data_IF_921819963308
#
_entry.id   IF_921819963308
#
_cell.length_a   1.000
_cell.length_b   1.000
_cell.length_c   1.000
_cell.angle_alpha   90.00
_cell.angle_beta   90.00
_cell.angle_gamma   90.00
#
_symmetry.space_group_name_H-M   'P 1'
#
loop_
_entity.id
_entity.type
_entity.pdbx_description
1 polymer ?
#
# COMPACT_ATOMS: atom_id res chain seq x y z
N UNK A 1 -8.13 -34.02 14.74
CA UNK A 1 -7.54 -33.16 14.43
C UNK A 1 -7.50 -31.82 14.54
N UNK A 2 -8.98 -31.03 14.70
CA UNK A 2 -9.11 -30.24 15.13
C UNK A 2 -9.04 -29.17 16.96
N UNK A 3 -9.34 -30.41 17.70
CA UNK A 3 -9.36 -30.18 18.88
C UNK A 3 -7.27 -29.25 19.70
N UNK A 4 -6.44 -29.56 18.86
CA UNK A 4 -5.18 -29.56 19.31
C UNK A 4 -5.27 -27.80 19.03
N UNK A 5 -5.94 -27.24 17.64
CA UNK A 5 -5.76 -26.18 17.28
C UNK A 5 -6.64 -25.46 18.11
N UNK A 6 -7.83 -25.95 18.38
CA UNK A 6 -8.57 -25.14 19.27
C UNK A 6 -7.98 -24.13 20.59
N UNK A 7 -7.25 -25.07 21.07
CA UNK A 7 -6.56 -25.69 22.29
C UNK A 7 -5.27 -24.25 22.78
N UNK A 8 -4.67 -24.51 21.78
CA UNK A 8 -3.75 -23.51 21.16
C UNK A 8 -4.23 -21.73 21.35
N UNK A 9 -5.26 -22.00 20.29
CA UNK A 9 -5.86 -20.94 20.20
C UNK A 9 -6.43 -19.87 21.77
N UNK A 10 -6.86 -21.24 22.41
CA UNK A 10 -7.79 -20.51 23.63
C UNK A 10 -6.56 -20.58 25.20
N UNK A 11 -5.20 -21.00 24.47
CA UNK A 11 -4.25 -20.73 25.17
C UNK A 11 -3.70 -19.38 25.06
N UNK A 12 -3.44 -19.20 23.88
CA UNK A 12 -2.89 -17.61 23.00
C UNK A 12 -4.18 -16.79 23.36
N UNK A 13 -5.33 -17.05 23.79
CA UNK A 13 -6.34 -16.25 23.37
C UNK A 13 -6.19 -15.72 25.01
N UNK A 14 -6.23 -16.71 25.82
CA UNK A 14 -6.29 -16.34 27.47
C UNK A 14 -4.48 -15.65 27.75
N UNK A 15 -3.39 -15.85 27.29
CA UNK A 15 -2.35 -15.48 27.11
C UNK A 15 -2.48 -13.91 26.88
N UNK A 16 -2.96 -13.10 25.86
CA UNK A 16 -3.13 -12.17 24.96
C UNK A 16 -4.63 -11.65 26.16
N UNK A 17 -4.87 -11.53 26.53
CA UNK A 17 -5.91 -11.45 27.70
C UNK A 17 -5.77 -11.05 28.77
N UNK A 18 -4.73 -12.00 29.47
CA UNK A 18 -3.55 -11.36 30.87
C UNK A 18 -2.38 -10.12 30.33
N UNK A 19 -2.05 -10.07 29.04
CA UNK A 19 -1.16 -8.81 28.56
C UNK A 19 -1.89 -7.75 28.69
N UNK A 20 -3.11 -7.98 27.88
CA UNK A 20 -4.18 -6.94 27.55
C UNK A 20 -4.84 -6.17 29.36
N UNK A 21 -4.74 -7.25 29.98
CA UNK A 21 -5.31 -7.01 31.45
C UNK A 21 -4.83 -6.35 32.26
N UNK A 22 -3.24 -6.67 32.66
CA UNK A 22 -2.09 -5.66 32.73
C UNK A 22 -1.60 -4.41 32.35
N UNK A 23 -2.41 -4.02 31.25
CA UNK A 23 -2.62 -2.77 30.34
C UNK A 23 -3.89 -1.69 30.82
N UNK A 24 -4.77 -2.47 31.39
CA UNK A 24 -5.87 -1.98 31.64
C UNK A 24 -5.53 -1.17 33.27
N UNK A 25 -6.28 0.09 33.82
CA UNK A 25 -6.00 0.83 35.24
C UNK A 25 -6.67 -0.41 35.51
N UNK A 26 -7.16 -0.28 37.33
CA UNK A 26 -7.20 -0.99 38.21
C UNK A 26 -8.42 -0.76 38.33
N UNK A 27 -9.57 -1.36 38.46
CA UNK A 27 -11.27 -0.95 38.38
C UNK A 27 -11.25 -0.39 39.83
N UNK A 28 -12.14 1.33 39.91
CA UNK A 28 -12.65 1.68 40.63
C UNK A 28 -13.08 0.95 41.40
N UNK A 29 -13.22 0.54 42.61
CA UNK A 29 -14.00 0.13 43.59
C UNK A 29 -14.96 1.15 43.88
N UNK A 30 -16.21 0.96 43.53
CA UNK A 30 -17.45 1.83 43.52
C UNK A 30 -17.81 1.13 45.03
N UNK A 31 -17.83 1.59 45.72
CA UNK A 31 -18.08 1.37 47.36
C UNK A 31 -19.65 1.59 47.79
N UNK A 32 -20.14 0.52 47.25
CA UNK A 32 -21.91 0.61 46.76
C UNK A 32 -22.70 0.95 48.49
N UNK A 33 -22.94 2.43 48.70
CA UNK A 33 -23.87 2.35 49.85
C UNK A 33 -24.83 1.62 49.63
N UNK A 34 -24.95 0.42 50.35
CA UNK A 34 -25.66 -0.45 51.27
C UNK A 34 -26.79 0.06 52.56
N UNK A 35 -28.00 0.42 52.33
CA UNK A 35 -28.63 1.11 52.93
C UNK A 35 -29.26 -0.47 53.78
N UNK A 36 -28.98 -0.33 55.29
CA UNK A 36 -29.08 -1.40 56.72
C UNK A 36 -30.74 -0.86 56.95
N UNK A 37 -31.71 -2.24 57.03
CA UNK A 37 -32.52 -2.53 57.54
C UNK A 37 -32.50 -3.11 58.85
N UNK A 38 -32.13 -2.57 60.23
CA UNK A 38 -32.15 -3.38 61.76
C UNK A 38 -31.85 -4.31 62.02
N UNK A 39 -31.09 -4.34 63.17
CA UNK A 39 -31.17 -4.30 64.72
C UNK A 39 -29.85 -4.44 65.19
N UNK A 40 -30.30 -3.22 66.27
CA UNK A 40 -29.01 -2.88 67.65
C UNK A 40 -27.91 -3.68 67.51
N UNK A 41 -27.08 -3.11 68.24
CA UNK A 41 -26.63 -3.29 69.45
C UNK A 41 -25.48 -2.12 69.47
N UNK A 42 -25.09 -1.36 70.73
CA UNK A 42 -24.98 -0.07 70.87
C UNK A 42 -23.60 -0.02 71.87
N UNK A 43 -22.26 0.22 71.55
CA UNK A 43 -21.57 0.44 72.35
C UNK A 43 -21.22 2.00 71.65
N UNK A 44 -21.29 2.90 72.70
CA UNK A 44 -20.71 4.47 72.33
C UNK A 44 -19.02 4.26 72.92
N UNK A 45 -18.27 4.97 71.65
CA UNK A 45 -17.25 5.74 72.05
C UNK A 45 -17.25 7.32 71.16
N UNK A 46 -17.54 7.98 71.45
CA UNK A 46 -16.84 9.43 71.49
C UNK A 46 -15.95 10.02 71.61
N UNK A 47 -15.41 10.27 69.81
CA UNK A 47 -13.64 10.61 69.46
C UNK A 47 -14.14 11.84 68.94
N UNK A 48 -14.24 12.74 69.33
CA UNK A 48 -14.23 14.19 68.17
C UNK A 48 -13.83 14.65 66.87
N UNK A 49 -14.75 15.03 66.14
CA UNK A 49 -13.67 16.04 64.54
C UNK A 49 -12.84 16.43 65.10
N UNK A 50 -11.58 16.93 64.72
CA UNK A 50 -10.86 17.89 64.15
C UNK A 50 -9.57 17.36 63.76
N UNK A 51 -9.43 16.62 62.56
CA UNK A 51 -7.99 16.63 61.68
C UNK A 51 -8.60 16.91 60.28
N UNK A 52 -8.18 17.89 59.51
CA UNK A 52 -8.63 17.36 57.85
C UNK A 52 -7.50 16.31 57.57
N UNK A 53 -7.95 15.59 56.25
CA UNK A 53 -7.21 14.67 55.89
C UNK A 53 -5.71 15.62 54.82
N UNK A 54 -4.49 15.33 54.93
CA UNK A 54 -3.52 15.45 53.89
C UNK A 54 -3.77 15.61 52.54
N UNK A 55 -4.23 16.59 52.07
CA UNK A 55 -3.87 16.89 50.80
C UNK A 55 -3.21 15.80 49.38
N UNK A 56 -3.19 14.90 49.03
CA UNK A 56 -2.63 14.31 48.36
C UNK A 56 -2.58 15.18 46.86
N UNK A 57 -1.53 15.41 45.90
CA UNK A 57 -1.60 16.41 44.81
C UNK A 57 -1.98 15.18 44.04
N UNK A 58 -3.36 15.71 43.32
CA UNK A 58 -3.81 15.12 42.36
C UNK A 58 -3.16 14.44 41.27
N UNK A 59 -3.16 13.45 40.86
CA UNK A 59 -2.41 12.96 40.12
C UNK A 59 -3.25 12.94 38.39
N UNK A 60 -2.18 13.60 37.87
CA UNK A 60 -2.83 14.35 36.46
C UNK A 60 -2.62 13.22 35.39
N UNK A 61 -4.04 12.31 35.29
CA UNK A 61 -4.24 11.43 33.88
C UNK A 61 -3.66 12.09 32.90
N UNK A 62 -2.67 12.41 32.28
CA UNK A 62 -2.00 12.56 31.37
C UNK A 62 -1.05 11.22 30.95
N UNK A 63 -0.85 10.40 31.06
CA UNK A 63 -0.21 9.79 30.44
C UNK A 63 -0.61 9.66 28.63
N UNK A 64 0.15 9.52 27.99
CA UNK A 64 0.02 9.62 26.68
C UNK A 64 -1.03 8.23 26.16
N UNK A 65 -2.35 8.55 25.90
CA UNK A 65 -2.39 7.64 25.40
C UNK A 65 -1.86 6.75 23.91
N UNK A 66 -1.28 5.89 23.89
CA UNK A 66 -0.45 5.27 22.83
C UNK A 66 -1.39 4.82 21.65
N UNK A 67 -1.15 5.49 20.84
CA UNK A 67 -2.45 5.02 19.76
C UNK A 67 -2.53 3.45 19.76
N UNK A 68 -3.53 2.61 19.71
CA UNK A 68 -3.47 1.22 19.67
C UNK A 68 -2.73 0.76 19.21
N UNK A 69 -1.68 0.05 18.70
CA UNK A 69 -0.81 -0.30 18.36
C UNK A 69 -0.94 -1.74 17.70
N UNK A 70 -1.87 -2.03 16.30
CA UNK A 70 -2.20 -2.85 15.91
C UNK A 70 -1.48 -3.90 15.19
N UNK A 71 -0.89 -5.18 15.32
CA UNK A 71 0.19 -6.51 14.92
C UNK A 71 -0.62 -6.65 13.42
N UNK A 72 0.49 -6.33 12.51
CA UNK A 72 0.44 -6.22 11.06
C UNK A 72 0.14 -8.23 10.94
N UNK A 73 -1.18 -8.09 9.88
CA UNK A 73 -2.11 -9.22 9.40
C UNK A 73 -0.69 -9.48 8.29
N UNK A 74 -0.88 -11.34 7.54
CA UNK A 74 -0.13 -11.34 6.54
C UNK A 74 -0.77 -13.09 6.25
N UNK A 75 -1.16 -12.64 4.74
CA UNK A 75 -1.86 -13.01 3.73
C UNK A 75 -0.89 -13.87 2.43
N UNK A 76 0.02 -14.24 3.41
CA UNK A 76 1.05 -14.41 1.79
C UNK A 76 1.47 -13.17 1.01
N UNK A 77 1.62 -12.06 0.89
CA UNK A 77 2.18 -11.27 -0.08
C UNK A 77 2.64 -10.10 0.38
N UNK A 78 4.45 -9.77 0.09
CA UNK A 78 5.42 -9.05 0.64
C UNK A 78 5.58 -9.56 1.88
N UNK A 79 6.69 -10.91 2.17
CA UNK A 79 6.92 -11.34 3.27
C UNK A 79 7.40 -10.29 3.71
N UNK A 80 8.50 -9.71 2.91
CA UNK A 80 9.65 -8.82 3.68
C UNK A 80 9.51 -7.67 4.03
N UNK A 81 7.87 -7.00 3.89
CA UNK A 81 7.04 -5.83 4.38
C UNK A 81 6.64 -6.20 5.40
N UNK A 82 5.97 -7.48 5.40
CA UNK A 82 5.58 -7.87 6.48
C UNK A 82 6.50 -7.76 8.02
N UNK A 83 7.66 -8.81 7.66
CA UNK A 83 8.65 -8.58 8.65
C UNK A 83 9.33 -7.65 9.04
N UNK A 84 9.33 -6.81 8.55
CA UNK A 84 9.89 -5.22 9.19
C UNK A 84 8.94 -4.62 9.65
N UNK A 85 7.56 -4.67 9.38
CA UNK A 85 6.71 -4.32 10.40
C UNK A 85 6.23 -4.95 11.93
N UNK A 86 6.65 -6.45 12.00
CA UNK A 86 6.56 -6.99 12.75
C UNK A 86 7.55 -6.81 13.96
N UNK A 87 9.39 -6.57 13.18
CA UNK A 87 10.13 -6.20 14.09
C UNK A 87 9.98 -4.81 14.46
N UNK A 88 9.32 -3.85 14.35
CA UNK A 88 9.25 -2.86 14.44
C UNK A 88 8.05 -3.09 15.50
N UNK A 89 7.04 -3.26 15.42
CA UNK A 89 6.15 -4.04 16.40
C UNK A 89 7.10 -4.39 17.35
N UNK A 90 7.98 -5.12 17.43
CA UNK A 90 8.13 -6.22 18.37
C UNK A 90 9.48 -4.76 19.72
N UNK A 91 9.98 -4.05 18.90
CA UNK A 91 10.66 -3.06 19.30
C UNK A 91 10.10 -2.35 20.56
N UNK A 92 8.98 -1.90 19.78
CA UNK A 92 7.78 -1.25 20.78
C UNK A 92 7.10 -2.08 21.69
N UNK A 93 6.47 -3.19 21.68
CA UNK A 93 5.94 -3.82 22.25
C UNK A 93 6.87 -5.20 22.90
N UNK A 94 7.96 -4.95 23.50
CA UNK A 94 8.84 -5.99 24.09
C UNK A 94 7.94 -7.24 24.16
N UNK A 95 8.01 -8.33 22.99
CA UNK A 95 8.08 -10.25 23.24
C UNK A 95 8.77 -10.44 23.46
N UNK A 96 9.12 -11.55 24.02
CA UNK A 96 10.15 -12.59 24.46
C UNK A 96 10.23 -13.43 23.25
N UNK A 97 11.31 -13.47 22.84
CA UNK A 97 12.00 -14.04 21.40
C UNK A 97 11.53 -15.51 21.09
N UNK A 98 11.00 -16.05 22.28
CA UNK A 98 10.29 -17.38 22.26
C UNK A 98 9.22 -17.49 21.81
N UNK A 99 8.37 -16.14 21.77
CA UNK A 99 6.62 -16.33 21.95
C UNK A 99 6.64 -15.41 20.60
N UNK A 100 7.75 -14.95 19.77
CA UNK A 100 7.32 -13.80 18.52
C UNK A 100 6.66 -15.04 17.39
N UNK A 101 7.29 -16.01 16.89
CA UNK A 101 6.69 -16.57 16.18
C UNK A 101 5.31 -17.38 16.64
N UNK A 102 4.84 -17.55 17.51
CA UNK A 102 3.55 -17.93 18.11
C UNK A 102 2.58 -16.32 18.26
N UNK A 103 3.14 -15.71 18.64
CA UNK A 103 2.47 -14.44 18.39
C UNK A 103 1.97 -14.05 17.31
N UNK A 104 2.78 -13.81 16.07
CA UNK A 104 2.59 -13.26 14.49
C UNK A 104 2.07 -14.31 13.96
N UNK A 105 2.36 -15.66 14.56
CA UNK A 105 1.31 -16.61 13.70
C UNK A 105 -0.34 -16.80 14.08
N UNK A 106 -0.53 -16.02 14.76
CA UNK A 106 -2.74 -15.38 14.87
C UNK A 106 -3.06 -14.63 14.05
N UNK A 107 -2.18 -13.65 13.63
CA UNK A 107 -2.30 -12.25 12.39
C UNK A 107 -2.03 -12.93 10.77
N UNK A 108 -2.23 -14.54 10.70
CA UNK A 108 -2.01 -15.49 9.78
C UNK A 108 -3.35 -15.35 8.83
N UNK A 109 -3.42 -14.91 7.38
CA UNK A 109 -4.31 -15.49 6.71
C UNK A 109 -4.59 -16.16 5.48
N UNK A 110 -5.26 -16.51 4.71
CA UNK A 110 -5.74 -17.33 3.53
C UNK A 110 -4.17 -18.56 3.59
N UNK A 111 -3.86 -18.28 2.66
CA UNK A 111 -2.67 -19.09 2.35
C UNK A 111 -1.52 -19.41 3.33
N UNK A 112 -0.92 -18.23 4.23
CA UNK A 112 -0.22 -18.18 5.04
C UNK A 112 -1.03 -18.21 6.55
N UNK A 113 -1.71 -19.04 6.37
CA UNK A 113 -2.62 -19.69 7.62
C UNK A 113 -2.28 -21.35 7.59
N UNK A 114 -3.22 -21.82 6.52
CA UNK A 114 -2.42 -23.03 5.89
C UNK A 114 -1.14 -23.38 5.55
N UNK A 115 -0.07 -22.77 5.33
CA UNK A 115 1.07 -22.99 4.71
C UNK A 115 1.85 -23.44 6.95
N UNK A 116 1.21 -22.54 7.82
CA UNK A 116 1.84 -22.35 9.25
C UNK A 116 1.65 -23.61 10.09
N UNK A 117 0.22 -24.05 9.57
CA UNK A 117 -0.21 -25.60 10.37
C UNK A 117 0.40 -26.55 9.85
N UNK A 118 1.04 -26.40 8.73
CA UNK A 118 2.33 -27.87 8.33
C UNK A 118 3.36 -27.23 8.64
N UNK A 119 4.02 -26.08 8.41
CA UNK A 119 5.09 -25.87 8.83
C UNK A 119 5.84 -25.97 10.47
N UNK A 120 4.72 -26.15 11.28
CA UNK A 120 4.81 -25.67 12.99
C UNK A 120 4.95 -27.32 13.18
N UNK A 121 4.27 -27.68 12.25
CA UNK A 121 3.67 -29.52 12.99
C UNK A 121 5.67 -30.06 13.22
N UNK A 122 6.08 -30.28 12.39
CA UNK A 122 7.53 -31.55 12.84
C UNK A 122 8.58 -30.52 13.40
N UNK A 123 8.46 -29.39 13.18
CA UNK A 123 9.27 -28.33 13.86
C UNK A 123 8.84 -27.92 15.54
N UNK A 124 8.21 -27.84 15.87
CA UNK A 124 7.62 -27.83 17.11
C UNK A 124 7.76 -26.37 18.18
N UNK A 125 8.74 -25.84 17.85
CA UNK A 125 9.27 -24.20 18.46
C UNK A 125 10.40 -23.99 17.44
N UNK A 126 10.07 -22.75 17.04
CA UNK A 126 11.39 -22.38 15.88
C UNK A 126 11.61 -20.81 16.61
N UNK A 127 12.62 -20.38 15.96
CA UNK A 127 13.42 -19.31 16.82
C UNK A 127 12.98 -17.91 15.33
N UNK A 128 12.46 -17.00 16.09
CA UNK A 128 12.03 -16.08 14.74
C UNK A 128 13.33 -15.57 13.73
N UNK A 129 14.12 -15.71 14.05
CA UNK A 129 15.61 -15.75 12.71
C UNK A 129 15.12 -17.11 11.67
N UNK A 130 15.03 -18.42 12.34
CA UNK A 130 14.74 -19.82 11.52
C UNK A 130 13.39 -19.11 10.75
N UNK A 131 12.52 -18.81 11.36
CA UNK A 131 11.08 -18.32 11.29
C UNK A 131 10.95 -17.57 9.65
N UNK A 132 11.74 -16.66 10.00
CA UNK A 132 12.04 -15.83 8.71
C UNK A 132 12.60 -16.28 7.59
N UNK A 133 13.59 -17.00 7.41
CA UNK A 133 14.41 -17.37 6.17
C UNK A 133 13.23 -18.81 5.54
N UNK A 134 12.55 -19.55 6.28
CA UNK A 134 11.54 -20.48 6.18
C UNK A 134 10.29 -19.62 5.49
N UNK A 135 9.77 -18.91 5.87
CA UNK A 135 8.82 -17.93 5.19
C UNK A 135 9.10 -17.12 4.36
N UNK A 136 10.28 -16.84 4.06
CA UNK A 136 11.47 -16.01 2.47
C UNK A 136 11.26 -17.36 1.49
N UNK A 137 12.30 -18.20 1.94
CA UNK A 137 11.70 -19.65 0.81
C UNK A 137 10.34 -20.14 0.72
N UNK A 138 9.58 -20.17 1.29
CA UNK A 138 7.94 -20.43 1.04
C UNK A 138 7.68 -18.94 0.22
N UNK A 139 7.48 -18.20 0.52
CA UNK A 139 6.41 -16.95 -0.08
C UNK A 139 7.21 -15.97 -0.72
N UNK A 140 9.09 -15.79 -1.09
CA UNK A 140 9.47 -14.98 -1.81
C UNK A 140 9.44 -15.51 -3.59
N UNK A 141 8.90 -16.74 -3.54
CA UNK A 141 9.21 -17.21 -4.63
C UNK A 141 7.46 -17.97 -5.43
N UNK A 142 6.64 -17.70 -4.59
CA UNK A 142 5.72 -18.71 -4.79
C UNK A 142 4.50 -17.61 -5.88
N UNK A 143 4.90 -16.15 -5.95
CA UNK A 143 4.05 -15.61 -7.16
C UNK A 143 4.40 -16.00 -8.53
N UNK A 144 5.77 -16.77 -8.90
CA UNK A 144 6.31 -17.35 -9.96
C UNK A 144 7.16 -16.38 -10.73
N UNK A 145 6.98 -15.10 -10.26
CA UNK A 145 7.41 -13.70 -11.07
C UNK A 145 8.28 -13.10 -9.90
N UNK A 146 9.54 -12.79 -10.34
CA UNK A 146 10.96 -12.21 -9.41
C UNK A 146 10.14 -10.62 -9.24
N UNK A 147 10.37 -9.77 -7.94
CA UNK A 147 9.91 -8.86 -7.75
C UNK A 147 10.16 -7.68 -9.42
N UNK A 148 11.16 -8.10 -10.04
CA UNK A 148 11.69 -7.29 -10.80
C UNK A 148 10.47 -7.50 -12.54
N UNK A 149 10.52 -8.97 -12.27
CA UNK A 149 9.55 -9.20 -13.20
C UNK A 149 7.83 -8.91 -13.38
N UNK A 150 7.74 -8.59 -11.84
CA UNK A 150 6.19 -7.87 -11.18
C UNK A 150 6.70 -6.63 -11.76
N UNK A 151 7.22 -6.02 -11.64
CA UNK A 151 7.78 -4.56 -11.84
C UNK A 151 7.25 -4.10 -13.17
N UNK A 152 7.92 -5.02 -14.04
CA UNK A 152 8.52 -4.96 -15.67
C UNK A 152 7.00 -4.88 -16.10
N UNK A 153 6.27 -5.77 -15.62
CA UNK A 153 4.71 -6.53 -16.25
C UNK A 153 3.87 -5.43 -15.61
N UNK A 154 4.22 -4.50 -15.13
CA UNK A 154 3.44 -3.40 -14.37
C UNK A 154 2.49 -2.24 -15.29
N UNK A 155 1.28 -1.87 -15.52
CA UNK A 155 0.66 -1.33 -16.91
C UNK A 155 -0.13 -0.91 -16.11
N UNK A 156 -0.48 -0.21 -17.02
CA UNK A 156 -2.41 0.88 -16.48
C UNK A 156 -3.44 0.35 -16.96
N UNK A 157 -3.98 -0.55 -15.78
CA UNK A 157 -5.34 -0.67 -16.29
C UNK A 157 -6.45 0.19 -16.49
N UNK A 158 -6.41 1.22 -15.03
CA UNK A 158 -7.60 1.96 -14.42
C UNK A 158 -7.05 2.89 -14.68
N UNK A 159 -7.33 3.91 -13.85
CA UNK A 159 -7.11 5.56 -14.01
C UNK A 159 -5.14 5.45 -13.83
N UNK A 160 -4.64 6.82 -13.70
CA UNK A 160 -3.15 6.92 -13.68
C UNK A 160 -3.20 6.88 -11.83
N UNK A 161 -3.82 7.68 -11.59
CA UNK A 161 -3.83 7.21 -9.75
C UNK A 161 -3.37 6.05 -9.30
N UNK A 162 -5.26 5.14 -9.55
CA UNK A 162 -4.52 3.43 -9.34
C UNK A 162 -3.23 3.26 -9.78
N UNK A 163 -2.63 3.65 -10.87
CA UNK A 163 -1.62 2.72 -11.22
C UNK A 163 -0.23 3.24 -10.62
N UNK A 164 -0.10 4.87 -10.79
CA UNK A 164 0.75 5.46 -9.59
C UNK A 164 1.04 4.72 -8.42
N UNK A 165 -0.12 3.94 -7.33
CA UNK A 165 -0.25 4.05 -6.26
C UNK A 165 0.51 2.20 -6.30
N UNK A 166 -0.12 1.26 -7.72
CA UNK A 166 0.76 0.32 -7.24
C UNK A 166 2.09 0.24 -7.99
N UNK A 167 2.15 1.09 -8.71
CA UNK A 167 3.94 1.77 -9.18
C UNK A 167 5.06 1.93 -7.97
N UNK A 168 4.09 2.89 -6.84
CA UNK A 168 5.45 2.94 -5.57
C UNK A 168 5.27 2.14 -5.30
N UNK A 169 4.46 1.07 -4.61
CA UNK A 169 4.51 -0.37 -3.72
C UNK A 169 5.62 -1.27 -4.65
N UNK A 170 5.69 -1.12 -6.02
CA UNK A 170 6.27 -2.00 -6.56
C UNK A 170 7.67 -1.64 -6.69
N UNK A 171 7.96 -0.45 -6.81
CA UNK A 171 9.01 0.20 -6.55
C UNK A 171 9.93 0.46 -5.25
N UNK A 172 8.91 0.59 -4.16
CA UNK A 172 9.24 0.30 -2.64
C UNK A 172 10.06 -1.29 -2.81
N UNK A 173 9.74 -2.30 -3.26
CA UNK A 173 10.16 -3.77 -2.83
C UNK A 173 11.30 -3.78 -4.33
N UNK A 174 11.16 -3.39 -5.51
CA UNK A 174 12.61 -2.82 -5.95
C UNK A 174 13.72 -2.49 -5.05
N UNK A 175 13.50 -1.31 -4.98
CA UNK A 175 14.18 -0.61 -4.11
C UNK A 175 15.63 -1.37 -3.03
N UNK A 176 14.29 -2.27 -2.37
CA UNK A 176 14.64 -3.33 -1.42
C UNK A 176 15.71 -4.34 -1.82
N UNK A 177 15.57 -5.20 -3.00
CA UNK A 177 16.22 -5.73 -4.03
C UNK A 177 17.36 -5.41 -4.42
N UNK A 178 17.41 -4.43 -5.49
CA UNK A 178 17.90 -3.88 -5.89
C UNK A 178 18.26 -2.37 -6.03
N UNK A 179 19.20 -2.18 -5.26
CA UNK A 179 19.69 -0.72 -4.90
C UNK A 179 20.54 0.25 -6.08
N UNK A 180 20.95 -0.66 -7.28
CA UNK A 180 21.68 0.36 -8.36
C UNK A 180 21.08 0.90 -8.97
N UNK A 181 19.30 0.69 -8.79
CA UNK A 181 18.71 1.15 -9.79
C UNK A 181 18.75 2.74 -9.31
N UNK A 182 18.39 3.59 -10.41
CA UNK A 182 18.44 4.94 -10.02
C UNK A 182 17.14 5.41 -10.55
N UNK A 183 17.01 6.71 -10.54
CA UNK A 183 15.64 7.36 -10.83
C UNK A 183 15.25 7.58 -12.08
N UNK A 184 16.30 7.52 -13.16
CA UNK A 184 15.76 7.43 -14.39
C UNK A 184 15.22 5.94 -14.77
N UNK A 185 16.11 5.22 -14.23
CA UNK A 185 15.01 3.74 -14.66
C UNK A 185 13.81 3.88 -14.20
N UNK A 186 13.49 4.63 -13.10
CA UNK A 186 12.15 4.46 -12.60
C UNK A 186 11.19 5.39 -13.24
N UNK A 187 11.77 6.31 -13.55
CA UNK A 187 10.75 7.18 -15.05
C UNK A 187 10.37 6.71 -16.07
N UNK A 188 11.57 5.53 -16.49
CA UNK A 188 11.49 5.27 -18.11
C UNK A 188 10.33 4.30 -17.71
N UNK A 189 10.53 3.48 -16.73
CA UNK A 189 9.46 2.14 -16.65
C UNK A 189 7.86 2.63 -16.28
N UNK A 190 7.67 4.26 -15.37
CA UNK A 190 6.46 4.79 -15.42
C UNK A 190 5.98 5.21 -16.24
N UNK A 191 6.86 5.71 -17.66
CA UNK A 191 6.45 6.08 -18.56
C UNK A 191 5.90 5.21 -19.78
N UNK A 192 6.67 3.91 -19.41
CA UNK A 192 6.51 2.52 -20.50
C UNK A 192 5.54 1.78 -20.22
N UNK A 193 4.85 1.75 -19.17
CA UNK A 193 4.03 1.23 -18.14
C UNK A 193 2.23 2.60 -18.46
N UNK A 194 2.45 3.55 -19.09
CA UNK A 194 1.12 4.31 -19.24
C UNK A 194 0.32 3.55 -20.29
N UNK A 195 -0.70 4.16 -20.48
CA UNK A 195 -1.76 4.00 -21.65
C UNK A 195 -1.47 4.28 -22.85
N UNK A 196 -1.37 4.22 -24.07
CA UNK A 196 -0.61 4.50 -25.51
C UNK A 196 -1.38 6.09 -25.28
N UNK A 197 -2.92 6.38 -25.04
CA UNK A 197 -2.86 7.65 -25.26
C UNK A 197 -2.83 8.94 -24.39
N UNK A 198 -1.65 8.48 -23.37
CA UNK A 198 -1.25 8.98 -21.80
C UNK A 198 0.01 9.24 -22.29
N UNK A 199 0.81 8.00 -22.59
CA UNK A 199 2.20 7.82 -22.82
C UNK A 199 3.05 8.83 -23.70
N UNK A 200 1.99 8.94 -25.20
CA UNK A 200 2.15 9.05 -26.26
C UNK A 200 2.10 10.98 -26.04
N UNK A 201 1.63 11.65 -25.27
CA UNK A 201 1.52 13.16 -24.74
C UNK A 201 2.76 13.22 -23.72
N UNK A 202 2.73 12.63 -22.53
CA UNK A 202 4.31 12.44 -21.81
C UNK A 202 4.86 12.59 -22.48
N UNK A 203 5.31 11.85 -23.72
CA UNK A 203 6.66 11.43 -24.23
C UNK A 203 6.80 13.09 -25.22
N UNK A 204 5.84 13.39 -25.29
CA UNK A 204 5.71 14.69 -26.35
C UNK A 204 6.46 15.80 -25.46
N UNK A 205 6.58 15.91 -23.83
CA UNK A 205 7.04 16.65 -23.36
C UNK A 205 8.81 15.93 -23.02
N UNK A 206 10.06 16.88 -22.80
CA UNK A 206 10.64 16.37 -22.63
C UNK A 206 10.52 15.91 -20.80
N UNK A 207 10.43 14.73 -20.39
CA UNK A 207 10.64 14.89 -19.16
C UNK A 207 12.03 13.61 -18.38
N UNK A 208 12.71 14.07 -17.36
CA UNK A 208 13.61 14.17 -16.38
C UNK A 208 13.71 13.75 -15.49
N UNK A 209 12.31 13.86 -15.01
CA UNK A 209 11.86 13.49 -13.31
C UNK A 209 10.80 12.56 -13.28
N UNK A 210 10.36 11.73 -12.37
CA UNK A 210 9.14 10.86 -12.46
C UNK A 210 8.64 11.56 -11.76
N UNK A 211 8.65 12.46 -10.72
CA UNK A 211 7.55 13.84 -10.24
C UNK A 211 6.89 14.57 -11.38
N UNK A 212 8.08 14.74 -12.87
CA UNK A 212 7.18 15.16 -13.67
C UNK A 212 6.20 14.58 -14.41
N UNK A 213 6.58 13.19 -14.88
CA UNK A 213 5.96 12.03 -15.56
C UNK A 213 4.49 12.16 -15.10
N UNK A 214 4.87 11.88 -13.93
CA UNK A 214 3.81 11.70 -13.12
C UNK A 214 2.52 12.70 -12.82
N UNK A 215 3.26 13.91 -13.00
CA UNK A 215 2.52 15.14 -13.11
C UNK A 215 1.48 15.56 -14.42
N UNK A 216 2.42 15.25 -15.80
CA UNK A 216 1.86 15.19 -17.33
C UNK A 216 0.82 14.27 -17.26
N UNK A 217 1.19 12.99 -16.72
CA UNK A 217 0.01 11.98 -16.85
C UNK A 217 -0.87 12.12 -16.07
N UNK A 218 -1.29 12.61 -14.73
CA UNK A 218 -2.59 13.06 -14.02
C UNK A 218 -3.22 14.00 -15.16
N UNK A 219 -2.56 14.83 -15.19
CA UNK A 219 -3.22 15.87 -16.28
C UNK A 219 -4.21 15.69 -17.21
N UNK A 220 -3.02 14.83 -18.24
CA UNK A 220 -3.49 13.98 -19.79
C UNK A 220 -4.84 13.18 -19.01
N UNK A 221 -4.80 12.33 -18.16
CA UNK A 221 -5.64 11.21 -17.55
C UNK A 221 -6.81 12.01 -17.52
N UNK A 222 -6.88 13.50 -16.68
CA UNK A 222 -8.35 14.21 -16.46
C UNK A 222 -9.05 14.80 -17.92
N UNK A 223 -7.87 14.98 -19.10
CA UNK A 223 -8.09 15.50 -20.23
C UNK A 223 -9.28 14.73 -20.80
N UNK A 224 -8.45 13.47 -20.95
CA UNK A 224 -8.94 12.28 -21.91
C UNK A 224 -10.30 11.99 -21.14
N UNK A 225 -10.75 11.89 -19.91
CA UNK A 225 -11.86 11.51 -19.38
C UNK A 225 -12.92 12.00 -19.27
N UNK A 226 -12.47 14.22 -19.62
CA UNK A 226 -13.59 15.11 -19.74
C UNK A 226 -13.91 14.92 -21.40
N UNK A 227 -12.96 14.50 -22.49
CA UNK A 227 -13.60 14.33 -23.58
C UNK A 227 -14.63 12.80 -23.78
N UNK A 228 -14.70 11.77 -23.08
CA UNK A 228 -15.85 10.92 -22.89
C UNK A 228 -16.75 10.92 -22.24
N UNK A 229 -17.08 12.25 -21.49
CA UNK A 229 -18.15 12.24 -20.42
C UNK A 229 -19.08 13.73 -21.25
N UNK A 230 -18.75 14.34 -22.04
CA UNK A 230 -19.09 15.37 -23.28
C UNK A 230 -19.89 14.56 -24.52
N UNK A 231 -21.11 15.03 -24.68
CA UNK A 231 -21.90 14.29 -25.78
C UNK A 231 -21.29 14.71 -26.93
N UNK A 232 -20.99 13.51 -28.10
CA UNK A 232 -20.71 13.24 -29.48
C UNK A 232 -20.73 14.55 -29.87
N UNK A 233 -21.41 15.30 -30.04
CA UNK A 233 -22.08 16.78 -31.05
C UNK A 233 -20.99 18.19 -30.17
N UNK A 234 -19.96 18.01 -28.86
CA UNK A 234 -19.47 18.97 -29.07
C UNK A 234 -17.50 18.64 -29.05
N UNK A 235 -17.62 17.37 -29.40
CA UNK A 235 -16.27 17.11 -29.34
C UNK A 235 -15.02 17.37 -30.81
N UNK A 236 -16.07 17.88 -31.59
CA UNK A 236 -15.47 18.01 -32.70
C UNK A 236 -14.97 19.84 -32.52
N UNK A 237 -16.00 20.63 -31.50
CA UNK A 237 -15.63 22.12 -31.20
C UNK A 237 -14.73 22.18 -30.17
N UNK A 238 -13.78 21.68 -29.75
CA UNK A 238 -12.38 21.36 -28.49
C UNK A 238 -11.40 20.76 -29.01
N UNK A 239 -11.37 20.06 -30.88
CA UNK A 239 -10.63 19.98 -31.36
C UNK A 239 -9.27 21.17 -31.99
N UNK A 240 -10.29 22.05 -32.16
CA UNK A 240 -9.79 23.39 -32.87
C UNK A 240 -9.76 24.71 -32.00
N UNK A 241 -9.42 24.49 -31.43
CA UNK A 241 -8.81 25.93 -30.35
C UNK A 241 -7.29 26.15 -30.49
N UNK A 242 -6.42 25.89 -31.69
CA UNK A 242 -4.71 26.23 -31.69
C UNK A 242 -4.37 26.98 -32.64
N UNK A 243 -5.35 27.25 -33.32
CA UNK A 243 -5.02 28.42 -34.75
C UNK A 243 -5.30 29.96 -34.32
N UNK A 244 -4.20 30.84 -33.99
CA UNK A 244 -3.27 32.05 -33.78
C UNK A 244 -5.16 32.82 -34.77
N UNK A 245 -5.15 34.00 -33.99
CA UNK A 245 -5.61 34.91 -35.19
C UNK A 245 -4.89 35.89 -36.01
N UNK A 246 -4.93 36.10 -36.91
CA UNK A 246 -4.77 37.08 -38.17
C UNK A 246 -6.13 37.75 -38.60
N UNK A 247 -6.38 38.62 -38.39
CA UNK A 247 -7.96 39.57 -39.04
C UNK A 247 -7.11 39.96 -40.22
N UNK A 248 -7.40 39.83 -41.44
CA UNK A 248 -8.21 40.85 -42.47
C UNK A 248 -9.22 40.77 -43.61
N UNK A 249 -10.17 41.00 -43.76
CA UNK A 249 -10.99 41.26 -44.82
C UNK A 249 -10.25 41.54 -46.36
N UNK A 250 -10.89 40.84 -47.87
CA UNK A 250 -11.80 40.83 -48.38
C UNK A 250 -11.81 39.98 -49.38
N UNK A 251 -12.52 39.50 -49.82
CA UNK A 251 -13.23 39.29 -51.03
C UNK A 251 -13.00 39.45 -52.06
N UNK A 252 -12.69 38.73 -53.28
CA UNK A 252 -13.17 38.45 -54.74
C UNK A 252 -12.95 37.23 -55.75
N UNK A 253 -14.03 36.89 -56.22
CA UNK A 253 -13.97 35.52 -57.16
C UNK A 253 -14.79 35.80 -57.84
N UNK A 254 -15.14 35.58 -59.48
CA UNK A 254 -14.28 34.39 -59.76
C UNK A 254 -13.73 34.40 -61.35
N UNK A 255 -12.63 34.27 -62.19
CA UNK A 255 -12.69 33.35 -63.99
C UNK A 255 -11.60 32.61 -63.65
N UNK A 256 -12.27 31.14 -64.27
CA UNK A 256 -11.84 30.33 -65.61
C UNK A 256 -10.54 29.83 -65.61
N UNK A 257 -10.24 28.59 -66.26
CA UNK A 257 -9.30 27.65 -65.65
C UNK A 257 -8.15 27.66 -66.97
N UNK A 258 -7.12 27.03 -66.45
CA UNK A 258 -6.04 26.71 -67.51
C UNK A 258 -5.44 25.70 -66.62
N UNK A 259 -4.85 24.46 -67.65
CA UNK A 259 -4.68 23.27 -67.39
C UNK A 259 -3.08 23.36 -67.79
N UNK A 260 -2.60 22.30 -66.91
CA UNK A 260 -1.25 22.26 -67.29
C UNK A 260 -0.64 20.96 -65.72
N UNK A 261 -0.79 19.73 -65.81
CA UNK A 261 0.52 18.84 -66.06
C UNK A 261 1.56 19.05 -65.06
N UNK A 262 0.89 17.44 -64.71
CA UNK A 262 2.04 16.60 -63.65
C UNK A 262 3.19 17.07 -63.90
N UNK A 263 4.35 16.76 -63.26
CA UNK A 263 5.38 15.07 -63.50
C UNK A 263 5.67 14.52 -62.07
N UNK A 264 5.56 13.28 -61.83
CA UNK A 264 6.07 12.07 -61.24
C UNK A 264 7.12 12.20 -60.37
N UNK A 265 6.55 10.70 -59.03
CA UNK A 265 7.25 10.84 -58.12
C UNK A 265 8.40 9.57 -58.61
N UNK A 266 9.50 9.87 -57.90
CA UNK A 266 11.26 9.42 -58.15
C UNK A 266 9.91 7.64 -57.63
N UNK A 267 10.85 6.55 -58.00
CA UNK A 267 10.91 5.11 -57.77
C UNK A 267 11.28 4.92 -56.84
N UNK A 268 10.50 3.74 -56.01
CA UNK A 268 10.94 2.87 -55.03
C UNK A 268 11.91 1.91 -55.10
N UNK A 269 13.10 1.94 -54.54
CA UNK A 269 13.86 0.99 -54.08
C UNK A 269 13.61 -0.63 -53.33
N UNK A 270 13.52 -1.23 -54.36
CA UNK A 270 13.06 -2.34 -53.85
C UNK A 270 14.47 -3.23 -52.36
N UNK A 271 13.90 -4.22 -51.64
CA UNK A 271 14.95 -4.93 -50.59
C UNK A 271 15.63 -5.72 -51.07
N UNK A 272 17.09 -6.06 -50.50
CA UNK A 272 18.13 -6.65 -51.43
C UNK A 272 17.79 -8.32 -50.74
N UNK A 273 18.15 -9.30 -51.37
CA UNK A 273 17.93 -10.13 -50.40
C UNK A 273 19.51 -10.70 -49.58
N UNK A 274 19.07 -11.33 -48.38
CA UNK A 274 20.19 -11.54 -47.40
C UNK A 274 20.96 -12.50 -47.81
N UNK A 275 22.40 -12.60 -48.19
CA UNK A 275 23.03 -13.80 -48.47
C UNK A 275 23.08 -14.78 -46.93
N UNK A 276 22.94 -15.92 -46.86
CA UNK A 276 22.65 -17.40 -46.21
C UNK A 276 24.18 -17.21 -45.46
N UNK A 277 24.47 -17.42 -44.45
CA UNK A 277 25.66 -17.87 -43.34
C UNK A 277 26.49 -19.33 -43.31
N UNK A 278 27.34 -19.97 -43.99
CA UNK A 278 27.05 -21.41 -43.78
C UNK A 278 27.90 -21.80 -42.40
N UNK A 279 27.30 -22.94 -42.17
CA UNK A 279 26.97 -23.78 -40.95
C UNK A 279 28.85 -23.53 -39.82
#
# INVERSE_FOLDING_TARGET
MQQGFTELKLELASFMAQINAKLEPPPRVNLERGESSHKNHRIEYNINHNTPPPEYPHRDNNLPKFPKLEFPRFDGMNPRGWVQKCEQYFKLCPIHEDYKVSYASVHFDAQAECWYATYIKPQGRVRWEQFVKDLYARFSLTNGISVMGNFNRLVQAGSVEEYFNQFEEMRAQVVQEFDYLDETYFCMSFIGGLKPEIRSRVEQFEVDTLSKAIHIARREDVAIQSLFKTPRALQSSLISTNQCHTLTKSNFTPHGPGTTAFPSRPPILKPTPLQAIPF
#
